data_IF_554666941471
#
_entry.id   IF_554666941471
#
_cell.length_a   1.000
_cell.length_b   1.000
_cell.length_c   1.000
_cell.angle_alpha   90.00
_cell.angle_beta   90.00
_cell.angle_gamma   90.00
#
_symmetry.space_group_name_H-M   'P 1'
#
loop_
_entity.id
_entity.type
_entity.pdbx_description
1 polymer ?
#
# COMPACT_ATOMS: atom_id res chain seq x y z
N UNK A 1 -92.40 0.03 3.63
CA UNK A 1 -91.15 -0.60 2.63
C UNK A 1 -89.99 0.73 2.65
N UNK A 2 -88.93 0.44 2.67
CA UNK A 2 -87.87 1.47 3.37
C UNK A 2 -87.31 2.09 1.78
N UNK A 3 -87.37 3.94 1.85
CA UNK A 3 -86.64 4.49 1.90
C UNK A 3 -85.04 4.79 1.62
N UNK A 4 -84.41 4.60 0.50
CA UNK A 4 -82.97 4.28 0.93
C UNK A 4 -81.98 5.79 0.84
N UNK A 5 -80.88 5.71 1.60
CA UNK A 5 -80.25 6.83 2.05
C UNK A 5 -79.40 7.29 0.93
N UNK A 6 -79.04 8.82 1.35
CA UNK A 6 -78.19 9.55 0.20
C UNK A 6 -76.89 9.23 0.76
N UNK A 7 -75.98 8.84 -0.38
CA UNK A 7 -74.60 8.20 -0.52
C UNK A 7 -73.68 9.43 -0.99
N UNK A 8 -73.31 10.53 -0.23
CA UNK A 8 -72.45 11.72 -0.77
C UNK A 8 -70.89 11.03 -1.09
N UNK A 9 -70.76 10.76 -2.50
CA UNK A 9 -68.98 10.76 -3.09
C UNK A 9 -68.62 11.85 -2.85
N UNK A 10 -67.08 11.77 -2.15
CA UNK A 10 -66.28 12.36 -1.69
C UNK A 10 -65.30 12.40 -2.88
N UNK A 11 -65.01 13.38 -4.06
CA UNK A 11 -64.06 13.39 -4.87
C UNK A 11 -62.70 13.71 -4.29
N UNK A 12 -61.46 13.08 -4.48
CA UNK A 12 -60.96 13.56 -3.71
C UNK A 12 -59.46 13.62 -5.06
N UNK A 13 -59.58 15.12 -5.50
CA UNK A 13 -58.29 15.78 -6.25
C UNK A 13 -57.27 15.33 -5.66
N UNK A 14 -56.06 14.59 -6.38
CA UNK A 14 -54.78 14.07 -6.38
C UNK A 14 -54.22 15.50 -7.24
N UNK A 15 -53.41 16.14 -6.80
CA UNK A 15 -52.66 17.05 -7.59
C UNK A 15 -51.38 16.35 -7.82
N UNK A 16 -50.94 15.51 -8.88
CA UNK A 16 -49.26 14.94 -9.24
C UNK A 16 -48.73 16.86 -9.12
N UNK A 17 -47.78 16.26 -8.33
CA UNK A 17 -46.32 16.92 -8.67
C UNK A 17 -45.46 16.71 -9.08
N UNK A 18 -45.54 16.61 -10.31
CA UNK A 18 -43.93 16.04 -11.20
C UNK A 18 -42.75 16.85 -10.81
N UNK A 19 -41.78 16.24 -9.87
CA UNK A 19 -40.72 16.29 -9.31
C UNK A 19 -40.27 16.23 -10.71
N UNK A 20 -39.53 17.15 -11.46
CA UNK A 20 -38.83 16.58 -12.87
C UNK A 20 -37.18 16.63 -12.47
N UNK A 21 -37.08 15.77 -11.88
CA UNK A 21 -35.21 14.95 -11.74
C UNK A 21 -34.75 15.92 -13.24
N UNK A 22 -34.02 16.76 -13.01
CA UNK A 22 -32.97 16.94 -14.16
C UNK A 22 -31.29 16.23 -13.81
N UNK A 23 -31.56 14.93 -14.67
CA UNK A 23 -30.46 14.21 -14.11
C UNK A 23 -29.93 14.93 -15.42
N UNK A 24 -28.24 15.23 -14.88
CA UNK A 24 -27.37 15.88 -15.90
C UNK A 24 -27.01 15.08 -16.06
N UNK A 25 -27.19 14.75 -17.84
CA UNK A 25 -26.14 13.70 -18.43
C UNK A 25 -24.76 13.93 -18.95
N UNK A 26 -23.95 13.43 -18.13
CA UNK A 26 -22.66 13.49 -18.40
C UNK A 26 -22.47 13.53 -19.93
N UNK A 27 -21.65 14.31 -20.86
CA UNK A 27 -21.89 14.40 -22.14
C UNK A 27 -20.22 14.25 -22.26
N UNK A 28 -19.81 12.84 -22.75
CA UNK A 28 -18.28 12.36 -23.14
C UNK A 28 -18.33 12.94 -24.04
N UNK A 29 -17.19 13.63 -23.66
CA UNK A 29 -16.23 14.65 -25.01
C UNK A 29 -14.91 13.49 -25.39
N UNK A 30 -15.07 13.57 -26.85
CA UNK A 30 -13.85 13.17 -28.01
C UNK A 30 -12.91 13.97 -27.92
N UNK A 31 -11.83 13.44 -28.21
CA UNK A 31 -10.42 13.91 -27.99
C UNK A 31 -9.80 13.16 -28.92
N UNK A 32 -8.84 13.91 -29.84
CA UNK A 32 -7.64 13.66 -30.78
C UNK A 32 -6.58 14.48 -31.56
N UNK A 33 -5.68 13.80 -31.32
CA UNK A 33 -4.54 14.92 -31.68
C UNK A 33 -3.80 15.93 -30.96
N UNK A 34 -3.28 17.31 -31.42
CA UNK A 34 -2.88 18.36 -30.69
C UNK A 34 -4.02 18.40 -29.88
N UNK A 35 -3.95 18.55 -28.46
CA UNK A 35 -4.12 19.44 -27.63
C UNK A 35 -3.90 20.51 -27.33
N UNK A 36 -4.83 21.41 -26.82
CA UNK A 36 -4.72 23.08 -26.40
C UNK A 36 -4.37 23.10 -25.50
N UNK A 37 -4.46 22.82 -24.67
CA UNK A 37 -4.34 22.48 -23.01
C UNK A 37 -5.92 22.30 -22.35
N UNK A 38 -5.67 23.15 -21.14
CA UNK A 38 -6.86 23.52 -20.18
C UNK A 38 -7.37 22.36 -19.11
N UNK A 39 -8.68 22.70 -18.59
CA UNK A 39 -9.11 21.56 -17.16
C UNK A 39 -10.14 20.46 -18.08
N UNK A 40 -9.96 19.48 -17.58
CA UNK A 40 -11.20 18.33 -17.69
C UNK A 40 -11.60 18.01 -16.54
N UNK A 41 -12.72 18.31 -16.52
CA UNK A 41 -13.75 17.91 -14.88
C UNK A 41 -14.39 17.04 -15.38
N UNK A 42 -14.88 16.47 -14.26
CA UNK A 42 -15.98 15.33 -13.97
C UNK A 42 -17.23 15.40 -14.70
N UNK A 43 -17.81 16.41 -15.32
CA UNK A 43 -19.08 16.85 -16.59
C UNK A 43 -18.36 16.49 -17.54
N UNK A 44 -16.68 16.47 -17.75
CA UNK A 44 -16.43 15.72 -19.54
C UNK A 44 -16.28 14.08 -19.46
N UNK A 45 -16.49 13.83 -18.36
CA UNK A 45 -16.19 12.42 -17.73
C UNK A 45 -17.48 11.50 -18.49
N UNK A 46 -16.64 10.32 -19.35
CA UNK A 46 -15.89 10.11 -20.06
C UNK A 46 -14.92 10.95 -20.66
N UNK A 47 -13.95 10.93 -21.11
CA UNK A 47 -12.94 11.74 -22.05
C UNK A 47 -12.76 10.26 -22.85
N UNK A 48 -13.16 10.31 -23.92
CA UNK A 48 -12.89 9.07 -25.38
C UNK A 48 -11.90 9.44 -25.68
N UNK A 49 -10.67 8.83 -26.48
CA UNK A 49 -9.46 9.39 -26.68
C UNK A 49 -9.81 8.69 -28.41
N UNK A 50 -9.77 9.13 -29.12
CA UNK A 50 -10.33 8.60 -30.41
C UNK A 50 -9.19 8.41 -31.66
N UNK A 51 -7.91 8.70 -31.49
CA UNK A 51 -7.05 9.03 -32.11
C UNK A 51 -5.31 9.07 -30.94
N UNK A 52 -4.32 9.19 -31.14
CA UNK A 52 -2.91 9.56 -30.34
C UNK A 52 -3.45 11.03 -30.16
N UNK A 53 -3.03 11.43 -28.72
CA UNK A 53 -3.27 13.11 -28.72
C UNK A 53 -1.58 13.43 -27.47
N UNK A 54 -1.62 14.46 -28.00
CA UNK A 54 -0.66 15.43 -27.68
C UNK A 54 -0.78 16.42 -27.30
N UNK A 55 -0.10 16.61 -25.53
CA UNK A 55 -0.07 18.26 -24.82
C UNK A 55 1.69 18.65 -25.76
N UNK A 56 1.29 19.32 -26.26
CA UNK A 56 2.77 20.19 -26.89
C UNK A 56 3.43 20.97 -25.54
N UNK A 57 4.65 21.58 -25.82
CA UNK A 57 5.48 21.98 -24.94
C UNK A 57 4.61 23.49 -24.43
N UNK A 58 4.01 24.15 -25.33
CA UNK A 58 3.72 25.72 -24.44
C UNK A 58 2.05 25.13 -24.02
N UNK A 59 1.34 24.07 -23.75
CA UNK A 59 0.33 23.67 -23.11
C UNK A 59 0.22 23.38 -21.70
N UNK A 60 -0.49 23.57 -21.14
CA UNK A 60 -0.59 23.06 -20.05
C UNK A 60 -2.30 22.65 -19.73
N UNK A 61 -2.59 20.96 -19.39
CA UNK A 61 -3.95 20.30 -19.18
C UNK A 61 -3.97 20.08 -17.31
N UNK A 62 -5.14 20.76 -17.27
CA UNK A 62 -5.31 19.56 -15.71
C UNK A 62 -6.67 18.68 -15.96
N UNK A 63 -6.19 17.77 -15.35
CA UNK A 63 -7.29 16.75 -15.08
C UNK A 63 -7.55 16.88 -13.41
N UNK A 64 -9.02 17.24 -13.43
CA UNK A 64 -9.49 17.37 -12.00
C UNK A 64 -9.86 15.86 -11.48
N UNK A 65 -10.37 15.69 -9.87
CA UNK A 65 -10.74 14.23 -9.49
C UNK A 65 -11.96 13.60 -9.92
N UNK A 66 -11.77 12.45 -10.37
CA UNK A 66 -12.70 11.12 -10.85
C UNK A 66 -13.36 11.42 -12.03
N UNK A 67 -12.37 12.43 -13.48
CA UNK A 67 -12.50 12.13 -14.68
C UNK A 67 -11.48 10.78 -14.95
N UNK A 68 -12.32 9.97 -16.03
CA UNK A 68 -12.05 8.74 -16.56
C UNK A 68 -11.76 9.27 -18.17
N UNK A 69 -10.26 8.83 -18.45
CA UNK A 69 -9.62 9.09 -19.40
C UNK A 69 -9.63 7.23 -20.18
N UNK A 70 -10.49 7.70 -21.28
CA UNK A 70 -10.73 6.02 -22.11
C UNK A 70 -10.41 5.87 -23.03
N UNK A 71 -9.03 5.10 -24.00
CA UNK A 71 -8.63 4.86 -25.03
C UNK A 71 -9.53 3.96 -25.85
N UNK A 72 -10.05 4.69 -27.43
CA UNK A 72 -10.73 3.55 -28.31
C UNK A 72 -9.61 2.98 -29.21
N UNK A 73 -8.51 2.60 -28.64
CA UNK A 73 -7.54 1.70 -29.31
C UNK A 73 -6.23 2.20 -28.76
N UNK A 74 -5.21 1.33 -29.67
CA UNK A 74 -3.89 1.78 -29.10
C UNK A 74 -2.85 2.69 -29.49
N UNK A 75 -3.65 3.90 -29.15
CA UNK A 75 -3.39 5.35 -28.72
C UNK A 75 -2.65 5.56 -27.64
N UNK A 76 -1.39 6.53 -28.10
CA UNK A 76 -0.64 7.27 -26.90
C UNK A 76 -1.36 8.63 -26.39
N UNK A 77 -0.89 9.09 -25.61
CA UNK A 77 -0.90 9.91 -25.24
C UNK A 77 0.32 11.00 -25.23
N UNK A 78 1.12 11.41 -25.94
CA UNK A 78 2.14 11.83 -25.53
C UNK A 78 2.50 13.48 -24.72
N UNK A 79 3.43 13.76 -23.87
CA UNK A 79 3.21 14.68 -22.38
C UNK A 79 4.42 15.45 -23.10
N UNK A 80 4.93 16.46 -24.12
CA UNK A 80 5.85 17.47 -23.74
C UNK A 80 5.98 18.81 -22.85
N UNK A 81 4.67 19.26 -23.02
CA UNK A 81 3.44 20.30 -22.19
C UNK A 81 3.71 19.87 -20.61
N UNK A 82 2.81 20.31 -19.85
CA UNK A 82 2.90 20.50 -18.49
C UNK A 82 1.52 19.66 -18.22
N UNK A 83 1.55 18.43 -17.31
CA UNK A 83 0.10 17.48 -16.84
C UNK A 83 -0.35 17.57 -16.02
N UNK A 84 -0.76 17.88 -15.25
CA UNK A 84 -1.70 18.16 -13.79
C UNK A 84 -2.92 17.00 -13.61
N UNK A 85 -2.67 15.74 -13.40
CA UNK A 85 -3.90 15.15 -13.45
C UNK A 85 -3.57 15.31 -11.30
N UNK A 86 -4.77 15.61 -10.67
CA UNK A 86 -5.03 15.89 -9.64
C UNK A 86 -5.99 15.13 -8.80
N UNK A 87 -6.24 13.95 -8.65
CA UNK A 87 -7.35 12.84 -8.28
C UNK A 87 -7.13 13.59 -6.66
N UNK A 88 -7.97 12.82 -6.08
CA UNK A 88 -8.20 12.64 -4.34
C UNK A 88 -8.12 10.98 -4.25
N UNK A 89 -8.33 11.12 -2.65
CA UNK A 89 -8.36 9.43 -2.24
C UNK A 89 -10.16 9.29 -2.36
N UNK A 90 -11.24 9.92 -2.65
CA UNK A 90 -12.57 9.03 -3.07
C UNK A 90 -12.20 9.37 -4.41
N UNK A 91 -12.22 10.37 -5.26
CA UNK A 91 -12.24 10.57 -6.51
C UNK A 91 -10.92 10.85 -7.74
N UNK A 92 -10.31 9.46 -7.90
CA UNK A 92 -9.03 9.01 -8.45
C UNK A 92 -9.22 8.81 -9.85
N UNK A 93 -8.37 9.60 -10.65
CA UNK A 93 -8.49 10.03 -12.10
C UNK A 93 -8.05 8.64 -12.84
N UNK A 94 -8.58 7.68 -14.16
CA UNK A 94 -8.45 6.41 -14.25
C UNK A 94 -7.92 7.12 -15.77
N UNK A 95 -6.70 6.36 -15.99
CA UNK A 95 -6.08 5.80 -17.61
C UNK A 95 -6.43 4.97 -17.77
N UNK A 96 -7.37 4.49 -18.80
CA UNK A 96 -7.16 3.13 -19.29
C UNK A 96 -7.67 3.15 -20.82
N UNK A 97 -7.38 1.56 -21.35
CA UNK A 97 -8.32 1.37 -22.40
C UNK A 97 -9.78 1.57 -22.61
N UNK A 98 -10.59 2.21 -23.03
CA UNK A 98 -11.99 1.60 -23.32
C UNK A 98 -12.20 -0.07 -23.50
N UNK A 99 -11.43 -0.56 -23.74
CA UNK A 99 -11.71 -2.54 -24.07
C UNK A 99 -10.81 -3.01 -23.35
N UNK A 100 -10.71 -3.07 -22.05
CA UNK A 100 -9.26 -3.75 -21.28
C UNK A 100 -9.03 -5.01 -21.82
N UNK A 101 -9.79 -5.88 -21.84
CA UNK A 101 -10.18 -6.65 -22.31
C UNK A 101 -9.57 -7.76 -23.62
N UNK A 102 -9.55 -6.64 -24.68
CA UNK A 102 -9.24 -6.78 -25.87
C UNK A 102 -7.95 -5.87 -26.24
N UNK A 103 -6.90 -7.06 -26.00
CA UNK A 103 -5.35 -6.88 -26.08
C UNK A 103 -4.82 -6.35 -27.42
N UNK A 104 -5.40 -6.33 -28.14
CA UNK A 104 -4.93 -5.64 -29.69
C UNK A 104 -5.92 -4.09 -29.23
N UNK A 105 -6.43 -3.45 -28.48
CA UNK A 105 -6.96 -2.30 -28.26
C UNK A 105 -6.59 -1.38 -27.05
N UNK A 106 -5.45 -2.16 -26.19
CA UNK A 106 -5.03 -1.37 -25.24
C UNK A 106 -4.14 -0.77 -25.60
N UNK A 107 -3.95 0.91 -24.90
CA UNK A 107 -3.70 1.95 -25.24
C UNK A 107 -1.84 1.87 -24.65
N UNK A 108 -0.98 3.21 -25.82
CA UNK A 108 0.43 2.81 -25.35
C UNK A 108 0.98 3.69 -24.31
N UNK A 109 -0.05 4.20 -22.92
CA UNK A 109 0.10 4.62 -21.63
C UNK A 109 0.65 5.93 -21.94
N UNK A 110 0.77 6.32 -20.95
CA UNK A 110 1.50 8.12 -20.55
C UNK A 110 2.86 7.87 -20.80
N UNK A 111 3.44 9.39 -21.87
CA UNK A 111 4.57 9.47 -22.86
C UNK A 111 5.26 10.41 -21.97
N UNK A 112 6.24 10.64 -21.17
CA UNK A 112 6.57 11.76 -20.70
C UNK A 112 7.70 12.10 -21.39
N UNK A 113 8.04 13.13 -22.37
CA UNK A 113 8.93 13.47 -23.08
C UNK A 113 9.43 14.86 -23.14
N UNK A 114 10.78 15.01 -22.71
CA UNK A 114 11.16 16.17 -22.68
C UNK A 114 10.00 17.39 -21.58
N UNK A 115 9.32 16.87 -21.23
CA UNK A 115 7.81 17.21 -20.74
C UNK A 115 8.01 18.58 -19.38
N UNK A 116 7.48 19.78 -20.01
CA UNK A 116 7.49 20.77 -19.01
C UNK A 116 7.76 20.51 -17.11
N UNK A 117 8.63 21.18 -16.77
CA UNK A 117 8.70 20.84 -15.29
C UNK A 117 7.66 21.13 -14.52
N UNK A 118 7.28 20.64 -13.58
CA UNK A 118 5.66 20.40 -12.68
C UNK A 118 4.63 19.84 -13.60
N UNK A 119 4.60 18.42 -13.94
CA UNK A 119 3.69 17.51 -14.46
C UNK A 119 3.87 16.83 -13.22
N UNK A 120 2.35 16.57 -12.81
CA UNK A 120 2.07 15.93 -11.50
C UNK A 120 1.35 14.94 -12.11
N UNK A 121 1.16 13.28 -11.32
CA UNK A 121 0.12 12.73 -11.39
C UNK A 121 -0.07 12.38 -9.86
N UNK A 122 -1.51 12.53 -9.34
CA UNK A 122 -1.57 12.46 -7.98
C UNK A 122 -2.94 11.62 -8.24
N UNK A 123 -3.27 10.70 -6.98
CA UNK A 123 -4.36 9.79 -7.35
C UNK A 123 -4.82 9.31 -8.34
N UNK A 124 -4.00 8.67 -9.57
CA UNK A 124 -4.76 8.43 -10.87
C UNK A 124 -4.37 6.84 -10.60
N UNK A 125 -5.26 6.12 -11.07
CA UNK A 125 -5.24 4.78 -11.55
C UNK A 125 -4.57 4.53 -13.57
N UNK A 126 -3.50 4.21 -13.99
CA UNK A 126 -2.68 3.64 -14.92
C UNK A 126 -3.26 2.90 -14.84
N UNK A 127 -3.90 2.17 -16.35
CA UNK A 127 -4.04 0.60 -16.31
C UNK A 127 -4.42 0.24 -17.83
N UNK A 128 -3.72 -1.39 -17.85
CA UNK A 128 -4.33 -1.99 -19.45
C UNK A 128 -3.69 -0.71 -20.30
N UNK A 129 -2.65 -0.72 -20.23
CA UNK A 129 -1.57 -0.10 -21.04
C UNK A 129 -0.80 -1.08 -21.88
N UNK A 130 -0.25 -0.96 -23.31
CA UNK A 130 0.67 -2.18 -24.01
C UNK A 130 1.33 -1.30 -25.02
N UNK A 131 2.63 -1.26 -24.50
CA UNK A 131 3.76 -0.19 -25.77
C UNK A 131 4.59 -1.61 -26.30
N UNK A 132 4.52 -1.02 -27.49
CA UNK A 132 4.64 -1.98 -28.52
C UNK A 132 4.92 -1.41 -29.77
N UNK A 133 5.83 -2.13 -30.46
CA UNK A 133 6.35 -1.71 -31.75
C UNK A 133 8.30 -1.42 -31.56
N UNK A 134 8.67 -0.41 -32.42
CA UNK A 134 9.96 -0.54 -32.24
C UNK A 134 10.45 0.65 -31.28
N UNK A 135 11.84 0.65 -30.44
CA UNK A 135 12.37 1.36 -29.38
C UNK A 135 11.90 3.37 -30.15
N UNK A 136 11.36 4.17 -29.00
CA UNK A 136 10.72 3.57 -27.86
C UNK A 136 9.55 3.26 -27.52
N UNK A 137 8.92 3.18 -27.95
CA UNK A 137 7.54 3.13 -28.23
C UNK A 137 7.06 1.55 -27.69
N UNK A 138 8.01 0.84 -27.49
CA UNK A 138 7.67 -0.52 -27.23
C UNK A 138 8.04 -0.62 -25.33
N UNK A 139 8.34 0.57 -24.43
CA UNK A 139 9.06 0.55 -23.32
C UNK A 139 7.98 1.94 -22.76
N UNK A 140 7.83 1.30 -21.08
CA UNK A 140 6.80 1.82 -20.07
C UNK A 140 5.42 1.91 -20.84
N UNK A 141 4.73 0.68 -20.28
CA UNK A 141 3.83 0.12 -20.95
C UNK A 141 2.69 1.04 -20.48
N UNK A 142 2.78 1.21 -18.82
CA UNK A 142 1.95 2.69 -18.40
C UNK A 142 2.26 3.83 -18.73
N UNK A 143 3.43 3.99 -17.78
CA UNK A 143 4.38 5.28 -17.98
C UNK A 143 5.64 5.37 -18.73
N UNK A 144 5.74 6.03 -19.33
CA UNK A 144 7.47 6.02 -20.47
C UNK A 144 7.85 7.67 -19.79
N UNK A 145 8.99 7.84 -19.19
CA UNK A 145 9.43 8.98 -18.86
C UNK A 145 11.02 9.14 -19.48
N UNK A 146 11.54 10.45 -20.40
CA UNK A 146 12.37 10.58 -21.01
C UNK A 146 13.01 12.34 -20.97
N UNK A 147 14.02 12.48 -20.36
CA UNK A 147 14.46 13.69 -20.32
C UNK A 147 13.68 14.69 -19.64
N UNK A 148 12.45 14.61 -18.46
CA UNK A 148 11.79 15.10 -17.71
C UNK A 148 11.75 14.24 -16.05
N UNK A 149 10.81 15.23 -15.53
CA UNK A 149 11.20 14.64 -14.09
C UNK A 149 9.59 15.19 -13.46
N UNK A 150 8.58 14.36 -14.03
CA UNK A 150 7.21 14.52 -13.35
C UNK A 150 7.24 13.70 -11.81
N UNK A 151 6.31 14.37 -10.98
CA UNK A 151 6.13 13.67 -9.72
C UNK A 151 4.98 12.76 -9.40
N UNK A 152 4.83 11.93 -9.33
CA UNK A 152 4.34 10.64 -9.41
C UNK A 152 4.24 9.96 -7.73
N UNK A 153 2.37 10.35 -7.45
CA UNK A 153 2.76 9.84 -6.12
C UNK A 153 0.46 9.79 -5.60
N UNK A 154 0.95 8.18 -4.81
CA UNK A 154 -0.58 8.21 -4.38
C UNK A 154 -1.23 6.82 -5.64
N UNK A 155 -0.94 7.15 -6.50
CA UNK A 155 -1.20 6.02 -8.35
C UNK A 155 -0.75 4.87 -7.89
N UNK A 156 -1.82 4.05 -8.61
CA UNK A 156 -1.97 2.58 -9.05
C UNK A 156 -1.86 2.49 -10.13
N UNK A 157 -0.41 2.39 -10.70
CA UNK A 157 -0.27 1.54 -11.99
C UNK A 157 -0.48 -0.18 -12.02
N UNK A 158 -0.61 -0.62 -12.53
CA UNK A 158 -1.47 -2.08 -12.66
C UNK A 158 -1.70 -2.07 -14.10
N UNK A 159 -1.52 -3.47 -14.06
CA UNK A 159 -1.71 -4.43 -15.38
C UNK A 159 -1.29 -3.32 -16.84
N UNK A 160 -0.17 -3.69 -16.48
CA UNK A 160 0.42 -2.43 -18.03
C UNK A 160 1.47 -3.56 -18.39
N UNK A 161 1.58 -3.41 -20.02
CA UNK A 161 2.76 -4.65 -20.49
C UNK A 161 3.63 -3.69 -21.68
N UNK A 162 4.55 -4.18 -21.75
CA UNK A 162 6.25 -3.88 -21.98
C UNK A 162 6.25 -4.65 -23.20
N UNK A 163 6.38 -4.62 -24.33
CA UNK A 163 7.14 -6.11 -25.56
C UNK A 163 8.93 -5.76 -24.98
N UNK A 164 9.15 -4.72 -24.57
CA UNK A 164 10.60 -4.31 -24.08
C UNK A 164 10.62 -4.48 -22.37
N UNK A 165 11.01 -3.38 -22.21
CA UNK A 165 11.55 -2.48 -20.72
C UNK A 165 10.27 -1.86 -20.19
N UNK A 166 10.09 -1.89 -18.73
CA UNK A 166 9.64 -1.00 -17.47
C UNK A 166 7.94 -1.46 -17.93
N UNK A 167 7.09 -2.50 -17.88
CA UNK A 167 5.73 -3.02 -17.46
C UNK A 167 5.06 -1.59 -17.34
N UNK A 168 5.53 -1.25 -15.95
CA UNK A 168 4.52 -0.54 -15.15
C UNK A 168 5.39 0.99 -15.58
N UNK A 169 6.24 1.19 -15.22
CA UNK A 169 7.11 2.49 -15.63
C UNK A 169 8.69 1.97 -16.16
N UNK A 170 8.73 3.19 -17.23
CA UNK A 170 10.04 3.13 -17.53
C UNK A 170 11.01 4.64 -17.28
N UNK A 171 11.87 4.43 -16.93
CA UNK A 171 12.62 5.91 -16.62
C UNK A 171 13.74 6.00 -17.44
N UNK A 172 14.27 7.21 -17.75
CA UNK A 172 15.27 7.59 -18.69
C UNK A 172 15.38 9.38 -18.51
N UNK A 173 17.01 9.74 -18.30
CA UNK A 173 17.52 10.64 -18.18
C UNK A 173 16.63 11.57 -16.84
N UNK A 174 15.88 11.05 -15.87
CA UNK A 174 15.23 12.02 -14.92
C UNK A 174 15.21 11.57 -13.40
N UNK A 175 15.39 12.75 -12.71
CA UNK A 175 15.27 12.72 -11.13
C UNK A 175 13.98 13.04 -10.53
N UNK A 176 13.15 11.80 -11.19
CA UNK A 176 11.71 11.89 -10.52
C UNK A 176 11.05 11.33 -9.28
N UNK A 177 10.38 12.13 -8.57
CA UNK A 177 9.93 11.94 -7.02
C UNK A 177 8.74 11.19 -7.45
N UNK A 178 8.41 9.59 -6.97
CA UNK A 178 7.90 8.82 -7.43
C UNK A 178 7.99 7.81 -5.64
N UNK A 179 6.63 8.20 -5.25
CA UNK A 179 6.41 7.91 -3.66
C UNK A 179 4.82 7.65 -3.22
N UNK A 180 4.92 6.94 -2.22
CA UNK A 180 3.05 6.46 -2.06
C UNK A 180 2.45 5.76 -3.30
N UNK A 181 3.37 5.03 -4.01
CA UNK A 181 2.30 4.65 -5.14
C UNK A 181 2.74 2.87 -5.38
N UNK A 182 1.39 2.06 -5.38
CA UNK A 182 1.18 0.58 -5.79
C UNK A 182 1.42 0.42 -7.60
N UNK A 183 2.35 -0.33 -7.13
CA UNK A 183 3.25 -0.42 -8.78
C UNK A 183 2.98 -2.12 -8.65
N UNK A 184 1.77 -2.71 -9.41
CA UNK A 184 1.58 -3.87 -9.07
C UNK A 184 1.16 -4.53 -10.67
N UNK A 185 1.57 -5.98 -10.85
CA UNK A 185 0.56 -6.78 -11.91
C UNK A 185 1.38 -6.30 -13.67
N UNK A 186 2.64 -5.73 -13.30
CA UNK A 186 2.99 -5.40 -14.81
C UNK A 186 3.84 -6.34 -15.67
N UNK A 187 3.62 -6.46 -16.36
CA UNK A 187 4.59 -7.22 -17.29
C UNK A 187 5.44 -6.78 -18.60
N UNK A 188 7.07 -6.83 -18.48
CA UNK A 188 7.94 -6.42 -19.37
C UNK A 188 8.56 -7.64 -19.87
N UNK A 189 8.76 -7.64 -21.31
CA UNK A 189 9.23 -8.59 -22.43
C UNK A 189 10.50 -8.57 -21.99
N UNK A 190 10.99 -7.76 -21.28
CA UNK A 190 12.77 -8.27 -20.88
C UNK A 190 12.99 -7.40 -19.87
N UNK A 191 13.55 -6.07 -19.32
CA UNK A 191 13.56 -6.33 -18.09
C UNK A 191 12.38 -5.15 -17.35
N UNK A 192 12.72 -5.85 -15.65
CA UNK A 192 11.78 -4.23 -14.96
C UNK A 192 10.51 -4.82 -15.03
N UNK A 193 9.53 -5.45 -14.76
CA UNK A 193 8.07 -5.84 -14.47
C UNK A 193 7.66 -4.31 -14.24
N UNK A 194 7.99 -4.10 -13.04
CA UNK A 194 7.41 -2.90 -12.40
C UNK A 194 8.17 -1.53 -12.99
N UNK A 195 9.41 -1.53 -12.78
CA UNK A 195 10.36 -0.69 -13.34
C UNK A 195 11.19 -0.93 -14.06
N UNK A 196 11.50 -0.11 -15.16
CA UNK A 196 12.91 0.20 -15.63
C UNK A 196 13.46 1.37 -15.41
N UNK A 197 14.67 1.69 -14.85
CA UNK A 197 15.71 2.71 -14.74
C UNK A 197 17.08 2.77 -14.97
N UNK A 198 17.27 3.89 -16.14
CA UNK A 198 18.48 3.70 -16.96
C UNK A 198 19.19 5.26 -17.58
N UNK A 199 20.54 5.54 -17.06
CA UNK A 199 20.73 6.69 -17.05
C UNK A 199 19.70 7.79 -16.03
N UNK A 200 19.46 7.42 -14.85
CA UNK A 200 18.48 8.43 -14.55
C UNK A 200 18.47 7.93 -12.44
N UNK A 201 18.05 9.04 -11.86
CA UNK A 201 18.18 8.97 -10.42
C UNK A 201 16.84 9.25 -9.75
N UNK A 202 15.91 8.33 -9.78
CA UNK A 202 14.85 8.89 -9.34
C UNK A 202 15.02 8.56 -7.61
N UNK A 203 13.73 9.29 -7.13
CA UNK A 203 13.77 8.95 -5.69
C UNK A 203 12.54 8.47 -5.50
N UNK A 204 12.65 6.79 -5.26
CA UNK A 204 11.32 6.17 -5.42
C UNK A 204 11.21 5.90 -3.51
N UNK A 205 10.09 6.06 -3.49
CA UNK A 205 9.92 6.55 -1.75
C UNK A 205 8.34 6.02 -1.45
N UNK A 206 8.64 4.56 -0.51
CA UNK A 206 7.28 4.61 0.37
C UNK A 206 6.50 4.22 -1.09
N UNK A 207 7.05 3.26 -1.97
CA UNK A 207 5.92 2.24 -3.35
C UNK A 207 5.82 1.14 -2.48
N UNK A 208 4.77 0.34 -3.10
CA UNK A 208 4.71 -1.11 -2.95
C UNK A 208 5.03 -1.46 -4.78
N UNK A 209 5.84 -2.51 -4.94
CA UNK A 209 6.12 -3.22 -6.00
C UNK A 209 6.11 -4.15 -6.17
N UNK A 210 4.88 -5.42 -6.50
CA UNK A 210 4.60 -6.21 -6.21
C UNK A 210 3.66 -6.82 -7.65
N UNK A 211 3.75 -8.36 -7.84
CA UNK A 211 3.24 -9.35 -8.73
C UNK A 211 3.88 -8.74 -10.01
N UNK A 212 4.59 -8.05 -10.27
CA UNK A 212 5.34 -7.28 -11.42
C UNK A 212 6.25 -8.78 -12.06
N UNK A 213 6.51 -9.11 -13.21
CA UNK A 213 6.59 -10.06 -14.23
C UNK A 213 7.59 -9.36 -15.17
N UNK A 214 9.03 -9.67 -15.56
CA UNK A 214 9.85 -9.98 -16.10
C UNK A 214 10.19 -10.80 -17.13
N UNK A 215 10.38 -10.95 -18.36
CA UNK A 215 10.65 -12.13 -19.16
C UNK A 215 12.24 -12.35 -18.61
N UNK A 216 13.37 -11.53 -18.21
CA UNK A 216 14.55 -11.75 -17.66
C UNK A 216 15.35 -11.09 -16.48
N UNK A 217 14.67 -10.44 -16.07
CA UNK A 217 15.62 -9.69 -14.53
C UNK A 217 14.82 -8.72 -14.60
N UNK A 218 14.49 -8.37 -12.75
CA UNK A 218 14.02 -7.45 -11.80
C UNK A 218 12.28 -7.34 -12.17
N UNK A 219 11.65 -8.36 -12.11
CA UNK A 219 10.31 -8.69 -12.00
C UNK A 219 9.39 -7.35 -11.11
N UNK A 220 9.55 -7.02 -10.63
CA UNK A 220 9.86 -6.02 -9.84
C UNK A 220 10.47 -4.50 -9.99
N UNK A 221 11.64 -4.34 -10.02
CA UNK A 221 12.89 -3.29 -10.40
C UNK A 221 13.95 -3.69 -10.97
N UNK A 222 14.42 -3.12 -12.19
CA UNK A 222 15.38 -3.43 -13.21
C UNK A 222 15.99 -2.24 -13.00
N UNK A 223 17.71 -1.99 -12.43
CA UNK A 223 18.40 -0.66 -12.64
C UNK A 223 19.21 -0.69 -13.51
N UNK A 224 19.22 -0.50 -15.10
CA UNK A 224 20.17 -0.39 -16.02
C UNK A 224 21.12 0.26 -16.01
N UNK A 225 21.75 0.43 -17.47
CA UNK A 225 23.13 1.17 -17.14
C UNK A 225 23.16 2.63 -17.08
N UNK A 226 24.22 2.56 -15.75
CA UNK A 226 24.17 4.31 -15.36
C UNK A 226 23.31 4.50 -14.21
N UNK A 227 21.92 3.67 -14.47
CA UNK A 227 20.98 4.28 -13.04
C UNK A 227 21.60 4.15 -11.64
N UNK A 228 21.02 5.42 -10.95
CA UNK A 228 21.47 5.30 -9.65
C UNK A 228 19.95 5.90 -8.88
N UNK A 229 19.20 5.02 -8.79
CA UNK A 229 17.68 5.45 -8.11
C UNK A 229 17.78 5.27 -6.57
N UNK A 230 17.75 6.34 -5.81
CA UNK A 230 17.30 6.03 -4.14
C UNK A 230 15.81 5.29 -4.11
N UNK A 231 16.24 4.15 -3.22
CA UNK A 231 15.29 3.24 -3.39
C UNK A 231 15.05 2.89 -1.81
N UNK A 232 13.95 4.11 -0.74
CA UNK A 232 13.65 3.36 0.39
C UNK A 232 12.33 4.03 1.16
N UNK A 233 12.24 3.28 2.31
CA UNK A 233 11.08 2.60 2.88
C UNK A 233 10.13 2.44 1.80
N UNK A 234 10.54 0.94 1.10
CA UNK A 234 9.51 0.65 -0.15
C UNK A 234 9.21 -0.88 0.71
N UNK A 235 8.14 -1.22 -0.26
CA UNK A 235 8.12 -3.02 -0.46
C UNK A 235 8.42 -3.65 -2.18
N UNK A 236 8.91 -4.06 -1.98
CA UNK A 236 9.34 -4.93 -3.12
C UNK A 236 9.28 -6.53 -3.33
N UNK A 237 8.07 -7.27 -3.09
CA UNK A 237 7.95 -8.24 -3.11
C UNK A 237 6.85 -8.92 -3.92
N UNK A 238 6.81 -10.82 -4.23
CA UNK A 238 6.17 -11.28 -5.33
C UNK A 238 6.51 -11.16 -6.38
N UNK A 239 7.51 -10.39 -7.12
CA UNK A 239 7.65 -10.01 -8.27
C UNK A 239 8.64 -11.36 -9.14
N UNK A 240 8.46 -11.66 -9.99
CA UNK A 240 8.82 -12.87 -10.57
C UNK A 240 9.72 -12.49 -12.09
N UNK A 241 10.69 -13.04 -12.27
CA UNK A 241 11.32 -13.50 -13.62
C UNK A 241 11.34 -14.56 -14.12
N UNK A 242 10.44 -14.67 -15.21
CA UNK A 242 10.20 -15.90 -16.35
C UNK A 242 11.57 -16.30 -17.17
N UNK A 243 12.53 -16.75 -16.25
CA UNK A 243 14.09 -16.98 -16.72
C UNK A 243 13.86 -18.17 -17.56
N UNK A 244 12.99 -18.69 -17.45
CA UNK A 244 12.43 -20.30 -18.16
C UNK A 244 12.85 -20.08 -19.62
N UNK A 245 12.58 -19.06 -20.30
CA UNK A 245 13.45 -18.52 -21.79
C UNK A 245 14.54 -18.43 -22.04
N UNK A 246 15.26 -18.29 -21.25
CA UNK A 246 16.67 -18.00 -21.38
C UNK A 246 17.83 -19.14 -20.49
N UNK A 247 17.21 -20.26 -20.99
CA UNK A 247 18.26 -22.02 -20.81
C UNK A 247 19.82 -21.19 -21.10
N UNK A 248 20.72 -21.42 -20.05
CA UNK A 248 22.14 -21.18 -20.27
C UNK A 248 22.99 -20.49 -19.35
N UNK A 249 22.17 -19.12 -18.52
CA UNK A 249 23.21 -18.56 -17.85
C UNK A 249 22.95 -19.13 -16.22
N UNK A 250 24.34 -19.20 -15.59
CA UNK A 250 24.39 -19.46 -14.12
C UNK A 250 23.20 -18.60 -13.03
N UNK A 251 22.11 -19.21 -12.52
CA UNK A 251 21.26 -19.13 -11.78
C UNK A 251 22.34 -18.63 -10.34
N UNK A 252 23.25 -18.02 -10.29
CA UNK A 252 24.38 -18.13 -8.99
C UNK A 252 25.37 -16.87 -9.15
N UNK A 253 23.98 -15.87 -8.83
CA UNK A 253 24.63 -14.81 -8.18
C UNK A 253 24.30 -13.71 -8.92
N UNK A 254 23.61 -12.15 -7.81
CA UNK A 254 24.04 -10.94 -7.90
C UNK A 254 22.56 -10.33 -8.60
N UNK A 255 21.36 -11.67 -9.40
CA UNK A 255 19.98 -10.94 -9.69
C UNK A 255 18.98 -11.24 -9.17
N UNK A 256 17.89 -10.30 -8.57
CA UNK A 256 16.75 -10.77 -7.79
C UNK A 256 15.97 -10.45 -8.93
N UNK A 257 14.64 -11.44 -8.89
CA UNK A 257 13.12 -11.14 -9.44
C UNK A 257 12.16 -9.55 -9.02
N UNK A 258 12.83 -9.63 -7.30
CA UNK A 258 12.36 -8.09 -7.16
C UNK A 258 13.40 -6.90 -7.27
N UNK A 259 14.45 -7.05 -7.22
CA UNK A 259 15.46 -5.90 -7.56
C UNK A 259 16.96 -6.43 -8.37
N UNK A 260 16.82 -6.22 -9.94
CA UNK A 260 18.03 -6.63 -10.11
C UNK A 260 18.68 -5.22 -10.65
N UNK A 261 20.06 -5.55 -11.04
CA UNK A 261 21.22 -4.52 -11.41
C UNK A 261 22.08 -4.69 -12.75
N UNK A 262 22.37 -3.78 -13.77
CA UNK A 262 23.52 -3.70 -14.47
C UNK A 262 24.29 -3.56 -13.74
N UNK A 263 25.77 -3.82 -14.47
CA UNK A 263 27.14 -3.82 -14.08
C UNK A 263 27.92 -2.24 -13.61
N UNK A 264 26.99 -1.12 -14.37
CA UNK A 264 27.31 -0.07 -14.37
C UNK A 264 26.23 0.48 -13.51
N UNK A 265 25.28 0.22 -12.69
CA UNK A 265 24.55 0.72 -11.83
C UNK A 265 25.01 1.21 -10.36
N UNK A 266 24.52 1.82 -9.69
CA UNK A 266 24.35 2.13 -8.54
C UNK A 266 23.42 2.58 -7.87
N UNK A 267 22.37 1.41 -7.54
CA UNK A 267 21.19 2.01 -6.64
C UNK A 267 21.55 1.78 -4.86
N UNK A 268 20.76 3.17 -4.41
CA UNK A 268 20.71 3.00 -3.28
C UNK A 268 19.69 2.92 -2.49
N UNK A 269 19.70 1.64 -1.90
CA UNK A 269 18.53 0.66 -1.58
C UNK A 269 18.30 0.97 0.80
N UNK A 270 17.64 1.31 1.06
CA UNK A 270 17.65 1.37 2.41
C UNK A 270 16.08 1.64 3.05
N UNK A 271 15.97 0.99 3.59
CA UNK A 271 14.92 0.44 4.74
C UNK A 271 13.88 0.10 3.89
N UNK A 272 13.91 -0.65 2.80
CA UNK A 272 13.30 -1.77 2.26
C UNK A 272 12.85 -2.92 2.51
N UNK A 273 12.02 -2.67 2.20
CA UNK A 273 11.57 -4.63 2.58
C UNK A 273 11.57 -5.51 1.06
N UNK A 274 13.02 -6.28 0.78
CA UNK A 274 13.10 -7.27 -0.46
C UNK A 274 12.89 -8.82 -0.39
N UNK A 275 11.62 -9.07 0.20
CA UNK A 275 12.31 -10.78 0.25
C UNK A 275 13.29 -11.63 -0.09
N UNK A 276 13.77 -12.46 0.21
CA UNK A 276 14.62 -13.53 -0.36
C UNK A 276 14.64 -14.39 0.86
N UNK A 277 15.29 -15.87 -0.06
CA UNK A 277 15.20 -16.82 0.73
C UNK A 277 16.32 -17.43 1.42
N UNK A 278 17.75 -16.70 1.43
CA UNK A 278 18.61 -16.82 1.55
C UNK A 278 19.34 -15.74 2.34
N UNK A 279 19.60 -14.52 1.88
CA UNK A 279 20.12 -13.18 1.73
C UNK A 279 19.16 -11.96 1.81
N UNK A 280 19.17 -11.03 2.29
CA UNK A 280 18.87 -10.01 2.16
C UNK A 280 19.31 -8.99 1.03
N UNK A 281 18.68 -7.94 0.85
CA UNK A 281 19.11 -7.18 -0.58
C UNK A 281 20.16 -5.96 0.40
N UNK A 282 21.74 -5.58 -0.01
CA UNK A 282 22.13 -4.93 0.37
C UNK A 282 21.77 -3.22 0.95
N UNK A 283 22.08 -2.99 2.48
CA UNK A 283 21.73 -2.06 2.37
C UNK A 283 21.39 -1.73 4.26
N UNK A 284 21.70 -0.23 4.57
CA UNK A 284 20.78 0.09 5.97
C UNK A 284 19.49 -0.58 6.00
N UNK A 285 18.82 -1.28 7.39
CA UNK A 285 17.76 -1.00 7.54
C UNK A 285 16.59 -2.38 6.58
N UNK A 286 17.14 -2.84 5.27
CA UNK A 286 16.09 -3.72 4.72
C UNK A 286 16.15 -5.11 5.47
N UNK A 287 14.78 -5.05 5.15
CA UNK A 287 14.20 -6.50 5.15
C UNK A 287 14.10 -7.36 4.36
N UNK A 288 14.26 -8.84 4.41
CA UNK A 288 14.39 -10.12 3.44
C UNK A 288 13.42 -11.03 4.04
N UNK A 289 12.60 -10.76 4.94
CA UNK A 289 11.61 -11.18 5.16
C UNK A 289 10.30 -10.43 4.57
N UNK A 290 8.76 -12.23 4.44
CA UNK A 290 7.50 -11.54 3.76
C UNK A 290 7.27 -10.43 4.38
N UNK A 291 6.37 -9.55 3.77
CA UNK A 291 5.54 -7.90 4.32
C UNK A 291 4.46 -8.78 4.57
N UNK A 292 3.94 -9.64 4.12
CA UNK A 292 2.53 -10.14 4.70
C UNK A 292 1.39 -9.15 4.60
N UNK A 293 1.28 -9.33 3.38
CA UNK A 293 0.17 -8.99 2.76
C UNK A 293 -1.32 -8.85 3.29
N UNK A 294 -2.69 -8.22 3.06
CA UNK A 294 -3.61 -8.62 3.57
C UNK A 294 -4.81 -9.92 2.62
N UNK A 295 -4.30 -9.55 1.87
CA UNK A 295 -5.17 -10.73 0.52
C UNK A 295 -3.87 -10.19 -1.12
N UNK A 296 -3.40 -11.15 -1.28
CA UNK A 296 -2.77 -11.77 -2.83
C UNK A 296 -3.81 -12.35 -3.90
N UNK A 297 -5.39 -12.70 -3.58
CA UNK A 297 -6.18 -13.52 -4.11
C UNK A 297 -6.48 -13.02 -5.10
N UNK A 298 -6.55 -13.02 -6.27
CA UNK A 298 -7.02 -12.16 -7.50
C UNK A 298 -8.60 -12.15 -7.69
N UNK A 299 -8.97 -13.36 -7.08
CA UNK A 299 -10.70 -13.85 -6.82
C UNK A 299 -11.05 -13.07 -5.96
N UNK A 300 -10.69 -12.94 -5.05
CA UNK A 300 -11.26 -11.71 -4.09
C UNK A 300 -10.86 -10.08 -4.06
N UNK A 301 -9.80 -9.94 -4.70
CA UNK A 301 -8.99 -9.09 -5.17
C UNK A 301 -8.08 -8.76 -4.11
N UNK A 302 -6.95 -8.11 -4.77
CA UNK A 302 -6.04 -7.61 -4.11
C UNK A 302 -5.55 -7.10 -2.70
N UNK A 303 -5.18 -6.81 -1.74
CA UNK A 303 -5.30 -5.99 -0.56
C UNK A 303 -3.85 -5.98 -0.38
N UNK A 304 -2.75 -4.84 -0.31
CA UNK A 304 -1.64 -4.35 -0.23
C UNK A 304 -1.21 -3.85 1.16
N UNK A 305 -2.51 -3.86 2.21
CA UNK A 305 -2.19 -3.09 3.39
C UNK A 305 -1.66 -4.15 4.54
N UNK A 306 -0.85 -4.24 5.36
CA UNK A 306 0.09 -5.08 5.88
C UNK A 306 -0.89 -5.91 7.08
N UNK A 307 -0.75 -6.83 6.73
CA UNK A 307 -1.16 -7.99 7.92
C UNK A 307 -0.67 -7.39 9.28
N UNK A 308 -1.27 -7.75 10.30
CA UNK A 308 -0.36 -7.23 11.92
C UNK A 308 0.80 -7.85 12.43
N UNK A 309 1.08 -8.89 12.02
CA UNK A 309 2.36 -9.92 12.03
C UNK A 309 3.38 -9.12 11.27
N UNK A 310 2.81 -8.47 10.39
CA UNK A 310 3.77 -8.19 9.04
C UNK A 310 5.18 -7.68 9.84
N UNK A 311 6.40 -7.79 9.42
CA UNK A 311 7.85 -6.89 9.82
C UNK A 311 8.48 -5.62 8.87
N UNK A 312 7.01 -4.88 8.37
CA UNK A 312 6.86 -3.78 7.78
C UNK A 312 6.47 -3.05 8.38
N UNK A 313 5.56 -3.27 9.59
CA UNK A 313 4.86 -2.03 10.74
C UNK A 313 6.33 -1.42 11.63
N UNK A 314 6.29 -0.46 11.39
CA UNK A 314 7.01 1.09 12.24
C UNK A 314 8.47 0.43 11.69
N UNK A 315 8.69 0.00 10.81
CA UNK A 315 10.00 -0.57 10.27
C UNK A 315 10.77 0.45 9.32
N UNK A 316 10.30 1.39 8.80
CA UNK A 316 10.82 2.88 7.98
C UNK A 316 11.52 3.24 8.03
N UNK A 317 12.08 4.22 7.31
CA UNK A 317 13.33 5.72 7.66
C UNK A 317 13.06 6.12 9.00
N UNK A 318 13.80 5.97 9.93
CA UNK A 318 13.35 6.75 11.14
C UNK A 318 13.23 8.14 11.14
N UNK A 319 13.89 8.76 10.01
CA UNK A 319 14.68 10.08 9.16
C UNK A 319 13.26 10.85 8.77
N UNK A 320 12.00 9.40 8.27
CA UNK A 320 10.87 10.35 8.07
C UNK A 320 9.88 10.75 8.61
N UNK A 321 9.36 11.34 8.63
CA UNK A 321 8.01 12.14 9.33
C UNK A 321 7.05 10.95 9.43
N UNK A 322 6.51 10.93 10.74
CA UNK A 322 5.72 9.79 10.58
C UNK A 322 4.42 9.96 9.71
N UNK A 323 4.27 11.21 9.70
CA UNK A 323 3.08 12.10 8.55
C UNK A 323 1.96 11.63 9.23
N UNK A 324 0.63 10.81 8.58
CA UNK A 324 -0.41 11.11 9.02
C UNK A 324 -0.73 9.67 9.33
N UNK A 325 0.32 8.57 9.82
CA UNK A 325 0.17 7.35 10.21
C UNK A 325 -0.65 7.57 11.40
N UNK A 326 -2.09 6.50 11.36
CA UNK A 326 -2.78 6.32 12.72
C UNK A 326 -1.80 5.73 13.98
N UNK A 327 -1.22 5.20 13.60
CA UNK A 327 0.34 4.96 14.97
C UNK A 327 1.06 6.50 15.21
N UNK A 328 0.08 6.80 16.46
CA UNK A 328 1.01 8.30 16.97
C UNK A 328 1.54 8.15 18.17
N UNK A 329 2.01 6.68 18.08
CA UNK A 329 3.23 6.54 19.59
C UNK A 329 4.18 5.95 19.33
N UNK A 330 4.33 5.45 18.03
CA UNK A 330 5.43 5.06 17.48
C UNK A 330 6.15 5.95 16.47
N UNK A 331 7.43 6.65 16.44
CA UNK A 331 8.41 7.58 15.77
C UNK A 331 8.20 7.03 14.83
N UNK A 332 8.15 5.83 13.95
CA UNK A 332 8.63 5.08 12.73
C UNK A 332 7.47 4.95 11.94
N UNK A 333 7.73 5.32 11.09
CA UNK A 333 6.46 4.44 9.58
C UNK A 333 6.59 3.15 9.78
N UNK A 334 5.49 3.05 8.63
CA UNK A 334 5.63 1.63 7.90
C UNK A 334 6.34 1.68 6.84
N UNK A 335 6.86 0.39 5.72
CA UNK A 335 7.23 0.81 5.02
C UNK A 335 6.24 0.74 3.77
N UNK A 336 6.93 0.90 2.51
CA UNK A 336 5.33 0.76 1.54
C UNK A 336 4.19 2.23 0.92
N UNK A 337 3.18 1.73 0.35
CA UNK A 337 2.61 2.22 -0.70
C UNK A 337 2.13 3.47 0.60
N UNK A 338 1.54 2.89 1.47
CA UNK A 338 0.83 3.09 2.66
C UNK A 338 1.94 3.65 3.58
N UNK A 339 2.89 3.62 3.52
CA UNK A 339 3.13 4.29 4.43
C UNK A 339 3.46 5.93 5.03
N UNK A 340 3.28 6.19 6.13
CA UNK A 340 3.58 7.56 6.02
C UNK A 340 2.08 8.22 5.79
N UNK A 341 1.18 7.14 5.76
CA UNK A 341 -0.53 7.53 5.54
C UNK A 341 -1.32 7.14 6.30
N UNK A 342 -2.77 8.23 6.18
CA UNK A 342 -3.67 7.61 6.94
C UNK A 342 -4.54 6.26 7.00
N UNK A 343 -4.04 5.43 5.92
CA UNK A 343 -4.12 4.20 5.25
C UNK A 343 -3.38 3.12 5.56
N UNK A 344 -1.93 3.66 6.83
CA UNK A 344 -1.27 2.67 7.12
C UNK A 344 -1.99 1.64 8.22
N UNK A 345 -1.02 0.56 8.06
CA UNK A 345 -1.63 -0.61 9.10
C UNK A 345 -1.08 0.16 10.35
N UNK A 346 -2.17 -0.80 12.18
CA UNK A 346 -1.63 -0.53 12.85
C UNK A 346 -0.89 -1.47 13.30
N UNK A 347 0.08 -0.77 14.63
CA UNK A 347 0.81 -1.95 15.08
C UNK A 347 0.09 -2.70 16.01
N UNK A 348 0.89 -4.07 16.20
CA UNK A 348 0.33 -5.01 17.26
C UNK A 348 0.25 -4.44 18.75
N UNK A 349 -0.22 -4.79 19.52
CA UNK A 349 -0.21 -3.77 20.93
C UNK A 349 1.03 -4.08 21.34
N UNK A 350 2.19 -3.18 22.25
CA UNK A 350 3.03 -3.67 22.80
C UNK A 350 2.66 -3.78 23.86
N UNK A 351 2.80 -4.57 24.80
CA UNK A 351 2.54 -4.78 26.44
C UNK A 351 4.18 -4.63 27.16
N UNK A 352 3.75 -3.20 27.92
CA UNK A 352 4.71 -2.85 28.49
C UNK A 352 4.77 -3.48 30.58
N UNK A 353 5.19 -4.12 31.06
CA UNK A 353 5.18 -4.87 32.24
C UNK A 353 5.96 -3.73 32.95
N UNK A 354 5.82 -2.44 33.64
CA UNK A 354 6.93 -1.78 34.63
C UNK A 354 7.10 -2.51 35.65
N UNK A 355 8.18 -2.05 36.11
CA UNK A 355 9.06 -2.38 37.36
C UNK A 355 9.74 -4.03 37.15
N UNK A 356 10.18 -4.39 35.83
CA UNK A 356 10.24 -5.72 35.49
C UNK A 356 11.40 -5.87 34.07
N UNK A 357 11.94 -7.24 34.10
CA UNK A 357 12.99 -7.22 32.83
C UNK A 357 12.41 -8.71 32.69
N UNK A 358 11.89 -8.06 31.36
CA UNK A 358 11.20 -9.67 30.89
C UNK A 358 11.95 -10.72 30.28
N UNK A 359 13.20 -10.47 30.64
CA UNK A 359 14.43 -11.40 30.27
C UNK A 359 14.48 -12.42 31.18
N UNK A 360 14.02 -12.04 32.87
CA UNK A 360 14.09 -12.97 33.48
C UNK A 360 12.84 -13.02 34.15
N UNK A 361 12.74 -14.64 34.87
CA UNK A 361 11.35 -14.93 34.91
C UNK A 361 11.24 -14.29 36.48
N UNK A 362 9.76 -13.68 36.36
CA UNK A 362 9.44 -12.51 38.26
C UNK A 362 9.72 -13.61 39.28
N UNK A 363 10.68 -12.90 40.13
CA UNK A 363 11.05 -14.07 41.09
C UNK A 363 10.03 -13.59 42.99
N UNK A 364 9.50 -14.05 43.05
CA UNK A 364 8.20 -14.24 44.32
C UNK A 364 9.08 -14.21 45.67
N UNK A 365 9.95 -14.30 45.88
CA UNK A 365 11.14 -14.14 47.25
C UNK A 365 10.41 -15.44 48.50
N UNK A 366 11.20 -15.62 49.10
CA UNK A 366 10.61 -17.01 50.11
C UNK A 366 9.27 -16.81 50.98
N UNK A 367 8.33 -17.81 50.57
CA UNK A 367 7.04 -17.81 50.89
C UNK A 367 6.83 -18.25 52.63
N UNK A 368 6.15 -17.81 53.39
CA UNK A 368 5.89 -18.46 54.54
C UNK A 368 4.67 -19.29 54.53
N UNK A 369 4.78 -20.49 54.71
CA UNK A 369 3.57 -21.51 55.01
C UNK A 369 2.71 -20.67 56.03
N UNK A 370 1.51 -21.41 55.29
CA UNK A 370 0.32 -20.76 55.58
C UNK A 370 -0.13 -19.54 55.66
N UNK A 371 1.16 -18.53 55.00
CA UNK A 371 0.33 -17.06 53.93
C UNK A 371 -0.04 -17.39 52.45
N UNK A 372 -0.74 -16.27 52.57
CA UNK A 372 -1.18 -15.49 51.24
C UNK A 372 0.04 -14.82 50.85
N UNK A 373 0.20 -14.78 50.10
CA UNK A 373 0.50 -13.64 49.09
C UNK A 373 0.38 -12.88 47.60
N UNK A 374 0.19 -11.41 48.00
CA UNK A 374 -0.21 -10.76 47.04
C UNK A 374 0.89 -10.51 46.32
N UNK A 375 1.43 -10.34 45.16
CA UNK A 375 2.00 -9.71 44.14
C UNK A 375 0.68 -8.54 43.18
N UNK A 376 1.03 -7.09 43.21
CA UNK A 376 0.53 -5.75 42.53
C UNK A 376 1.42 -6.45 41.05
N UNK A 377 1.27 -6.45 40.07
CA UNK A 377 1.76 -6.28 38.59
C UNK A 377 0.96 -5.10 37.97
N UNK A 378 1.40 -4.38 37.09
CA UNK A 378 0.76 -2.67 36.52
C UNK A 378 1.39 -3.35 34.90
N UNK A 379 0.34 -3.67 33.94
CA UNK A 379 0.13 -3.88 32.89
C UNK A 379 -0.07 -2.27 32.09
N UNK A 380 0.59 -1.78 31.42
CA UNK A 380 0.30 -1.05 30.30
C UNK A 380 -0.29 -1.45 28.80
N UNK A 381 -0.73 -0.73 28.38
CA UNK A 381 -0.90 -1.10 26.58
C UNK A 381 -0.42 0.37 26.01
N UNK A 382 0.53 -0.11 25.45
CA UNK A 382 1.16 1.34 24.83
C UNK A 382 0.38 0.51 22.69
N UNK A 383 -0.38 -0.09 22.89
CA UNK A 383 -0.22 -0.32 21.63
C UNK A 383 -2.17 0.01 20.88
N UNK A 384 -2.44 -0.10 19.99
CA UNK A 384 -3.43 0.75 19.19
C UNK A 384 -4.76 -0.33 19.26
N UNK A 385 -4.47 -1.52 20.05
CA UNK A 385 -5.69 -2.55 20.29
C UNK A 385 -5.99 -2.83 21.13
N UNK A 386 -7.74 -2.72 21.84
CA UNK A 386 -7.56 -3.18 22.98
C UNK A 386 -7.07 -4.49 23.41
N UNK A 387 -6.54 -4.54 24.80
CA UNK A 387 -5.81 -5.74 25.23
C UNK A 387 -6.40 -6.56 26.16
N UNK A 388 -6.96 -8.04 25.90
CA UNK A 388 -7.28 -8.92 26.42
C UNK A 388 -6.25 -9.85 27.04
N UNK A 389 -6.43 -9.41 28.58
CA UNK A 389 -5.67 -10.55 28.91
C UNK A 389 -6.69 -11.93 29.70
N UNK A 390 -6.54 -12.89 29.35
CA UNK A 390 -7.73 -13.99 29.44
C UNK A 390 -7.09 -15.02 30.04
N UNK A 391 -5.50 -15.44 30.93
CA UNK A 391 -5.26 -16.37 31.62
C UNK A 391 -3.44 -16.24 31.48
N UNK A 392 -2.87 -16.30 32.94
CA UNK A 392 -1.62 -16.55 33.62
C UNK A 392 -1.05 -17.85 33.40
N UNK A 393 0.07 -18.15 32.99
CA UNK A 393 0.80 -19.27 32.80
C UNK A 393 1.57 -19.14 34.05
N UNK A 394 2.13 -20.45 34.89
CA UNK A 394 2.74 -20.79 35.94
C UNK A 394 4.07 -22.20 35.52
N UNK A 395 5.25 -21.93 36.13
CA UNK A 395 6.16 -22.76 35.17
C UNK A 395 6.00 -24.07 36.68
N UNK A 396 5.33 -24.28 37.27
CA UNK A 396 5.96 -24.77 38.58
C UNK A 396 4.56 -25.44 39.29
N UNK A 397 4.20 -27.01 39.07
CA UNK A 397 3.04 -27.44 39.98
C UNK A 397 2.57 -27.15 41.23
N UNK A 398 3.50 -26.65 42.10
CA UNK A 398 3.52 -26.27 43.66
C UNK A 398 2.47 -25.10 44.01
N UNK A 399 2.42 -24.23 42.98
CA UNK A 399 1.37 -22.95 43.29
C UNK A 399 -0.07 -22.98 42.66
N UNK A 400 -0.88 -22.89 42.67
CA UNK A 400 -1.79 -22.42 41.86
C UNK A 400 -2.64 -20.89 42.53
N UNK A 401 -3.06 -20.46 41.13
CA UNK A 401 -3.77 -18.98 41.36
C UNK A 401 -5.02 -19.59 42.08
N UNK A 402 -5.35 -18.49 42.89
CA UNK A 402 -6.53 -18.85 43.72
C UNK A 402 -7.75 -18.13 42.80
N UNK A 403 -7.26 -16.86 42.98
CA UNK A 403 -7.64 -16.09 41.96
C UNK A 403 -6.19 -15.32 41.07
N UNK A 404 -7.44 -14.19 40.08
CA UNK A 404 -6.42 -13.17 39.75
C UNK A 404 -7.87 -12.27 39.63
N UNK A 405 -7.06 -11.05 40.75
CA UNK A 405 -8.06 -9.89 41.03
C UNK A 405 -7.61 -8.51 40.66
N UNK A 406 -8.53 -8.12 39.37
CA UNK A 406 -8.21 -6.60 38.75
C UNK A 406 -8.68 -5.98 39.66
N UNK A 407 -7.84 -4.55 40.15
CA UNK A 407 -8.33 -3.70 41.15
C UNK A 407 -9.72 -2.86 40.23
N UNK A 408 -10.63 -3.43 40.80
CA UNK A 408 -12.09 -3.50 39.84
C UNK A 408 -12.83 -1.83 40.17
N UNK A 409 -11.79 -0.96 40.94
CA UNK A 409 -12.47 0.47 40.63
C UNK A 409 -13.06 0.65 39.97
N UNK A 410 -13.30 0.60 38.38
CA UNK A 410 -14.41 1.01 37.37
C UNK A 410 -14.54 0.02 36.63
N UNK A 411 -15.29 -0.96 36.31
CA UNK A 411 -15.53 -2.05 35.47
C UNK A 411 -16.63 -3.54 36.16
N UNK A 412 -17.76 -3.12 35.22
CA UNK A 412 -18.93 -4.10 35.61
C UNK A 412 -18.70 -5.82 35.46
N UNK A 413 -18.89 -6.69 36.57
CA UNK A 413 -18.93 -8.44 36.66
C UNK A 413 -18.94 -9.17 35.50
N UNK A 414 -17.91 -9.80 35.32
CA UNK A 414 -18.19 -11.10 34.18
C UNK A 414 -17.42 -10.27 32.73
N UNK A 415 -16.52 -9.37 32.74
CA UNK A 415 -15.39 -9.52 31.83
C UNK A 415 -14.51 -8.31 32.25
N UNK A 416 -12.96 -9.23 32.73
CA UNK A 416 -11.78 -8.42 32.51
C UNK A 416 -12.24 -7.48 31.38
N UNK A 417 -12.63 -5.85 31.89
CA UNK A 417 -12.29 -4.92 30.82
C UNK A 417 -11.18 -4.77 29.87
N UNK A 418 -11.18 -5.01 28.49
CA UNK A 418 -9.12 -4.49 28.01
C UNK A 418 -9.17 -3.63 28.39
N UNK A 419 -7.50 -3.50 28.54
CA UNK A 419 -7.10 -2.16 28.50
C UNK A 419 -7.57 -1.47 27.28
N UNK A 420 -7.52 -0.64 27.36
CA UNK A 420 -7.71 0.52 26.14
C UNK A 420 -6.05 1.03 25.88
N UNK A 421 -6.50 1.45 24.51
CA UNK A 421 -5.04 2.03 24.20
C UNK A 421 -4.94 3.01 25.14
N UNK A 422 -3.17 2.99 25.09
CA UNK A 422 -2.53 4.47 26.44
C UNK A 422 -2.90 4.49 27.97
N UNK A 423 -3.92 2.99 28.35
CA UNK A 423 -4.58 3.01 29.58
C UNK A 423 -3.45 1.89 29.81
N UNK A 424 -3.69 1.86 31.57
CA UNK A 424 -2.79 0.87 32.21
C UNK A 424 -4.12 0.05 33.06
N UNK A 425 -3.62 -1.19 33.50
CA UNK A 425 -4.47 -1.75 34.35
C UNK A 425 -3.63 -2.71 35.87
N UNK A 426 -3.87 -2.45 36.66
CA UNK A 426 -3.44 -3.21 37.82
C UNK A 426 -4.05 -4.69 37.83
N UNK A 427 -3.22 -5.41 38.44
CA UNK A 427 -3.28 -6.86 38.06
C UNK A 427 -2.91 -7.13 39.63
N UNK A 428 -3.56 -7.86 40.98
CA UNK A 428 -3.21 -8.72 41.94
C UNK A 428 -3.15 -10.15 41.35
N UNK A 429 -1.95 -10.69 41.48
CA UNK A 429 -2.32 -12.40 41.79
C UNK A 429 -1.92 -12.44 43.05
N UNK A 430 -2.72 -13.23 43.53
CA UNK A 430 -3.14 -14.15 44.87
C UNK A 430 -2.39 -15.57 44.71
N UNK A 431 -1.38 -15.76 45.60
CA UNK A 431 -0.93 -17.29 45.47
C UNK A 431 -1.28 -17.75 47.08
N UNK A 432 -1.69 -19.27 47.05
CA UNK A 432 -1.88 -19.94 47.99
C UNK A 432 -1.36 -21.60 47.57
N UNK A 433 0.21 -21.77 48.32
CA UNK A 433 1.02 -22.79 48.18
C UNK A 433 -0.03 -24.47 48.55
N UNK A 434 -0.13 -25.37 47.75
CA UNK A 434 -0.61 -26.90 48.13
C UNK A 434 -0.20 -27.76 48.99
N UNK A 435 1.67 -27.37 48.92
CA UNK A 435 2.50 -28.60 49.95
C UNK A 435 3.75 -27.46 50.86
N UNK A 436 4.04 -27.67 52.35
CA UNK A 436 4.92 -27.16 52.94
C UNK A 436 6.47 -27.64 52.42
N UNK A 437 6.60 -26.82 51.51
CA UNK A 437 8.00 -26.34 51.32
C UNK A 437 8.56 -25.31 51.20
N UNK A 438 10.00 -24.67 51.52
CA UNK A 438 10.76 -23.45 51.04
C UNK A 438 10.98 -23.40 49.50
N UNK A 439 10.69 -22.52 48.49
CA UNK A 439 10.92 -22.67 47.29
C UNK A 439 11.24 -20.98 46.71
N UNK A 440 12.15 -20.85 46.02
CA UNK A 440 12.39 -19.67 45.50
C UNK A 440 11.66 -20.20 43.96
N UNK A 441 10.87 -19.00 43.67
CA UNK A 441 9.76 -19.59 42.59
C UNK A 441 9.98 -18.32 41.42
N UNK A 442 9.28 -18.71 40.04
CA UNK A 442 9.33 -17.23 39.02
C UNK A 442 8.48 -18.01 38.18
N UNK A 443 7.64 -16.71 37.88
CA UNK A 443 6.18 -16.67 36.64
C UNK A 443 7.17 -15.83 35.22
N UNK A 444 6.55 -16.50 34.36
CA UNK A 444 6.67 -16.39 32.77
C UNK A 444 5.25 -16.23 32.57
N UNK A 445 5.94 -15.13 31.89
CA UNK A 445 3.89 -14.55 31.38
C UNK A 445 4.32 -14.55 29.84
N UNK A 446 3.56 -15.43 29.29
CA UNK A 446 3.20 -15.63 27.67
C UNK A 446 2.35 -15.44 26.74
#
# INVERSE_FOLDING_TARGET
MKKPKNQKSLRLYVTLISVFFCVLQTQAIEVSGLLSGGTWTIEDSPVIVEDNIQLPQDAELTIEPGVRVEFNGPYSFLIEGRLRALGDSLNRIAFSAGQPDVDSLRWRGLRFVNARRGSVLRFCDVQHGWARGDWPENCGGGIYIEGCSPEIRRCTISDNRADHDGGGIYAMFSTSLIHNNLIVGNYAGNFGGGFFISYAEPNILNCTVALDTALHWGGGLFVGSEGSPRINNCIVAYNEDDLEAWAGHDAGGTYFSNIATARSSSPVVTFTCAPHPTDPYPGQGNIFQEPEFISLNPDSGYDFHLQLSSPCIDAGDPMMNPGDEPDVLINRINMGAYGGTEEAALSVPVIYILNYDISLPLEYGSIRINSQSTKEMTIENHGHYRLFIYDFAFNTAAYFPDSLEVDQQLVPEYAVAPIEPGESAKYNVNFKPTELIDFQDTLRVI
#
